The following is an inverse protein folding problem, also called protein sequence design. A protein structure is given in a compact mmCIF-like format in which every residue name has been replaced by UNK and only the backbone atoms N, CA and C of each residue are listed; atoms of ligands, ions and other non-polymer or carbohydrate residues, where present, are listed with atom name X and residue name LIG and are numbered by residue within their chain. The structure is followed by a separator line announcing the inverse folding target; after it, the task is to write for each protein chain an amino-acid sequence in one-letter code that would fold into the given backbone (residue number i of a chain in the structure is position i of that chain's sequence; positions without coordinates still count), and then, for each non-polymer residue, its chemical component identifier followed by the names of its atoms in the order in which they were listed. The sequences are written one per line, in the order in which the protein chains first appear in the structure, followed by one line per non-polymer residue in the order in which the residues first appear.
data_IF_433376936536
#
_entry.id   IF_433376936536
#
_cell.length_a   1.000
_cell.length_b   1.000
_cell.length_c   1.000
_cell.angle_alpha   90.00
_cell.angle_beta   90.00
_cell.angle_gamma   90.00
#
_symmetry.space_group_name_H-M   'P 1'
#
loop_
_entity.id
_entity.type
_entity.pdbx_description
1 polymer ?
#
# COMPACT_ATOMS: atom_id res chain seq x y z
N UNK A 1 -17.18 -20.59 -32.80
CA UNK A 1 -16.42 -22.39 -32.08
C UNK A 1 -17.52 -22.93 -31.07
N UNK A 2 -18.03 -24.43 -31.45
CA UNK A 2 -18.33 -25.13 -30.81
C UNK A 2 -17.86 -25.43 -29.53
N UNK A 3 -18.16 -25.11 -27.97
CA UNK A 3 -17.38 -25.68 -26.84
C UNK A 3 -17.38 -27.43 -27.13
N UNK A 4 -16.34 -28.07 -27.16
CA UNK A 4 -16.63 -29.68 -26.69
C UNK A 4 -16.59 -30.45 -25.68
N UNK A 5 -16.10 -29.43 -24.32
CA UNK A 5 -16.52 -29.74 -22.74
C UNK A 5 -16.67 -28.53 -21.63
N UNK A 6 -17.56 -28.50 -21.06
CA UNK A 6 -17.38 -27.99 -19.98
C UNK A 6 -17.26 -28.03 -18.18
N UNK A 7 -16.34 -27.47 -17.66
CA UNK A 7 -16.40 -27.63 -16.28
C UNK A 7 -16.89 -26.75 -15.31
N UNK A 8 -18.07 -27.44 -14.37
CA UNK A 8 -19.26 -26.37 -14.10
C UNK A 8 -18.95 -26.21 -12.49
N UNK A 9 -18.62 -25.38 -11.57
CA UNK A 9 -18.40 -25.24 -10.02
C UNK A 9 -19.45 -24.29 -9.59
N UNK A 10 -19.62 -24.13 -8.20
CA UNK A 10 -20.71 -23.61 -7.73
C UNK A 10 -19.72 -21.73 -7.68
N UNK A 11 -18.39 -22.49 -7.39
CA UNK A 11 -17.48 -20.89 -7.81
C UNK A 11 -16.34 -20.93 -8.56
N UNK A 12 -16.94 -20.35 -9.97
CA UNK A 12 -15.86 -20.50 -11.05
C UNK A 12 -14.61 -20.07 -10.77
N UNK A 13 -14.59 -19.19 -10.18
CA UNK A 13 -12.99 -18.06 -10.24
C UNK A 13 -12.55 -18.74 -9.08
N UNK A 14 -13.11 -19.53 -8.03
CA UNK A 14 -12.21 -20.34 -7.06
C UNK A 14 -11.57 -21.80 -7.44
N UNK A 15 -12.98 -22.28 -8.15
CA UNK A 15 -11.99 -23.87 -8.92
C UNK A 15 -11.02 -23.53 -10.18
N UNK A 16 -11.08 -22.12 -10.67
CA UNK A 16 -9.86 -21.76 -11.80
C UNK A 16 -8.42 -21.14 -10.67
N UNK A 17 -8.74 -21.03 -9.43
CA UNK A 17 -7.34 -20.70 -8.70
C UNK A 17 -7.11 -21.97 -8.61
N UNK A 18 -7.66 -22.92 -8.32
CA UNK A 18 -7.17 -24.62 -7.62
C UNK A 18 -6.72 -24.97 -9.31
N UNK A 19 -7.05 -24.94 -10.14
CA UNK A 19 -6.61 -25.43 -11.72
C UNK A 19 -5.59 -24.75 -11.73
N UNK A 20 -5.51 -23.43 -11.89
CA UNK A 20 -4.28 -22.81 -12.72
C UNK A 20 -3.20 -23.23 -11.91
N UNK A 21 -3.25 -23.25 -9.63
CA UNK A 21 -2.31 -23.86 -9.39
C UNK A 21 -1.56 -25.40 -9.56
N UNK A 22 -2.43 -25.57 -10.28
CA UNK A 22 -2.55 -27.23 -10.54
C UNK A 22 -1.15 -27.50 -12.10
N UNK A 23 -1.51 -26.31 -12.99
CA UNK A 23 -0.89 -26.12 -13.97
C UNK A 23 0.27 -24.91 -13.98
N UNK A 24 0.64 -24.52 -12.85
CA UNK A 24 1.64 -23.53 -12.91
C UNK A 24 2.96 -24.67 -12.59
N UNK A 25 3.66 -23.90 -13.68
CA UNK A 25 4.96 -24.47 -13.81
C UNK A 25 6.19 -23.99 -13.05
N UNK A 26 5.65 -23.48 -12.08
CA UNK A 26 6.43 -22.39 -10.89
C UNK A 26 7.58 -21.40 -11.91
N UNK A 27 8.08 -20.93 -10.84
CA UNK A 27 8.99 -19.70 -11.34
C UNK A 27 9.86 -19.78 -12.74
N UNK A 28 9.93 -20.90 -13.18
CA UNK A 28 11.07 -20.93 -14.36
C UNK A 28 12.74 -20.22 -13.68
N UNK A 29 13.07 -20.59 -12.57
CA UNK A 29 14.05 -19.90 -11.45
C UNK A 29 14.56 -21.13 -11.04
N UNK A 30 15.52 -22.24 -11.40
CA UNK A 30 16.26 -22.92 -11.18
C UNK A 30 15.27 -24.21 -9.85
N UNK A 31 15.01 -25.31 -10.81
CA UNK A 31 14.67 -26.40 -10.06
C UNK A 31 14.83 -27.13 -8.85
N UNK A 32 16.66 -26.88 -9.00
CA UNK A 32 17.16 -27.53 -8.40
C UNK A 32 18.13 -26.53 -7.30
N UNK A 33 17.71 -26.60 -6.01
CA UNK A 33 18.35 -25.66 -5.16
C UNK A 33 19.61 -25.41 -5.13
N UNK A 34 20.07 -24.11 -5.44
CA UNK A 34 21.69 -23.25 -6.11
C UNK A 34 22.04 -22.33 -6.03
N UNK A 35 23.19 -21.84 -5.01
CA UNK A 35 23.58 -20.43 -5.31
C UNK A 35 24.51 -20.18 -6.42
N UNK A 36 23.95 -19.10 -7.43
CA UNK A 36 24.67 -19.02 -8.46
C UNK A 36 25.75 -18.47 -8.19
N UNK A 37 27.09 -18.33 -9.03
CA UNK A 37 28.56 -18.34 -8.98
C UNK A 37 28.52 -16.33 -8.85
N UNK A 38 28.21 -15.86 -9.56
CA UNK A 38 28.27 -14.39 -9.24
C UNK A 38 27.10 -13.77 -7.92
N UNK A 39 26.41 -14.81 -7.00
CA UNK A 39 26.20 -14.04 -6.57
C UNK A 39 26.89 -13.63 -5.24
N UNK A 40 26.80 -12.72 -4.64
CA UNK A 40 27.90 -12.23 -3.63
C UNK A 40 26.89 -12.52 -1.79
N UNK A 41 27.41 -13.41 -0.97
CA UNK A 41 26.83 -13.60 0.12
C UNK A 41 27.72 -12.92 1.66
N UNK A 42 27.22 -11.73 2.35
CA UNK A 42 27.70 -11.46 3.09
C UNK A 42 28.51 -12.06 4.33
N UNK A 43 29.50 -11.39 5.15
CA UNK A 43 29.93 -12.36 6.29
C UNK A 43 28.48 -12.58 6.86
N UNK A 44 28.98 -13.75 7.81
CA UNK A 44 27.78 -13.82 8.77
C UNK A 44 26.44 -14.30 8.54
N UNK A 45 26.28 -14.30 6.69
CA UNK A 45 24.41 -14.39 6.41
C UNK A 45 24.64 -16.03 6.66
N UNK A 46 23.28 -16.13 7.10
CA UNK A 46 22.71 -17.94 7.15
C UNK A 46 21.87 -18.01 6.06
N UNK A 47 22.44 -18.55 5.10
CA UNK A 47 21.49 -19.39 4.39
C UNK A 47 20.91 -21.13 4.54
N UNK A 48 19.63 -20.63 4.69
CA UNK A 48 18.65 -22.61 5.31
C UNK A 48 19.04 -23.41 3.81
N UNK A 49 18.53 -24.56 4.18
CA UNK A 49 18.60 -25.46 3.09
C UNK A 49 17.00 -25.41 2.18
N UNK A 50 17.98 -25.79 1.13
CA UNK A 50 16.67 -25.95 -0.56
C UNK A 50 16.83 -24.69 -0.85
N UNK A 51 17.48 -23.49 -0.47
CA UNK A 51 17.83 -21.82 -0.86
C UNK A 51 18.42 -21.99 -2.75
N UNK A 52 17.37 -21.20 -2.97
CA UNK A 52 18.35 -20.80 -4.61
C UNK A 52 18.47 -19.67 -4.64
N UNK A 53 19.55 -18.90 -5.10
CA UNK A 53 20.26 -17.30 -5.32
C UNK A 53 20.04 -17.28 -6.98
N UNK A 54 19.44 -16.46 -7.23
CA UNK A 54 20.07 -16.09 -8.69
C UNK A 54 21.26 -14.82 -8.70
N UNK A 55 21.42 -15.00 -10.21
CA UNK A 55 22.79 -14.24 -10.65
C UNK A 55 22.45 -12.87 -10.12
N UNK A 56 23.83 -12.41 -9.71
CA UNK A 56 24.36 -10.85 -9.49
C UNK A 56 23.53 -10.67 -8.42
N UNK A 57 22.66 -11.62 -7.44
CA UNK A 57 21.66 -11.09 -6.17
C UNK A 57 23.15 -10.88 -4.64
N UNK A 58 23.00 -10.17 -4.32
CA UNK A 58 23.79 -9.59 -3.29
C UNK A 58 22.77 -9.66 -1.54
N UNK A 59 23.32 -10.55 -1.19
CA UNK A 59 23.00 -10.87 0.72
C UNK A 59 23.49 -10.50 1.31
N UNK A 60 23.18 -9.02 2.32
CA UNK A 60 23.87 -8.09 3.05
C UNK A 60 25.00 -9.66 4.27
N UNK A 61 25.60 -8.68 4.96
CA UNK A 61 26.08 -8.88 6.07
C UNK A 61 24.81 -9.97 7.18
N UNK A 62 25.49 -10.78 8.07
CA UNK A 62 24.42 -11.58 9.07
C UNK A 62 22.74 -11.41 8.75
N UNK A 63 22.51 -11.51 7.03
CA UNK A 63 21.12 -11.73 6.90
C UNK A 63 20.74 -12.91 6.79
N UNK A 64 19.73 -13.17 7.20
CA UNK A 64 19.08 -14.87 7.14
C UNK A 64 18.15 -15.12 6.51
N UNK A 65 18.11 -15.93 5.40
CA UNK A 65 16.60 -16.37 4.53
C UNK A 65 16.63 -17.83 5.09
N UNK A 66 15.27 -17.72 5.16
CA UNK A 66 14.76 -19.08 5.43
C UNK A 66 14.67 -20.22 4.53
N UNK A 67 14.40 -21.53 4.83
CA UNK A 67 14.05 -22.77 4.15
C UNK A 67 13.40 -22.77 2.97
N UNK A 68 13.86 -23.50 1.61
CA UNK A 68 13.16 -23.45 0.72
C UNK A 68 12.85 -22.25 0.04
N UNK A 69 13.67 -21.25 0.36
CA UNK A 69 13.38 -20.07 -0.23
C UNK A 69 14.19 -19.75 -1.87
N UNK A 70 13.76 -18.65 -2.64
CA UNK A 70 14.09 -18.43 -4.17
C UNK A 70 14.20 -17.24 -4.01
N UNK A 71 15.65 -16.76 -4.23
CA UNK A 71 16.24 -15.48 -5.02
C UNK A 71 15.94 -15.17 -6.08
N UNK A 72 15.28 -14.51 -6.89
CA UNK A 72 15.89 -14.29 -8.03
C UNK A 72 16.89 -13.62 -8.29
N UNK A 73 17.46 -13.78 -10.07
CA UNK A 73 18.54 -12.44 -10.02
C UNK A 73 18.41 -11.70 -9.85
N UNK A 74 19.29 -10.37 -9.61
CA UNK A 74 19.72 -9.23 -9.26
C UNK A 74 19.00 -8.73 -7.83
N UNK A 75 18.63 -9.46 -7.38
CA UNK A 75 18.03 -9.24 -5.88
C UNK A 75 18.70 -8.71 -5.12
N UNK A 76 18.34 -7.63 -4.28
CA UNK A 76 19.33 -6.79 -3.20
C UNK A 76 18.34 -7.55 -1.76
N UNK A 77 19.36 -8.54 -1.08
CA UNK A 77 18.98 -8.16 0.46
C UNK A 77 19.86 -7.89 1.47
N UNK A 78 19.49 -6.67 2.04
CA UNK A 78 20.45 -6.04 3.41
C UNK A 78 20.69 -6.34 4.75
N UNK A 79 21.64 -5.67 5.28
CA UNK A 79 22.40 -6.50 6.46
C UNK A 79 21.40 -6.78 7.24
N UNK A 80 21.76 -7.86 8.12
CA UNK A 80 20.48 -8.09 9.40
C UNK A 80 19.28 -8.25 8.85
N UNK A 81 18.75 -8.60 7.63
CA UNK A 81 17.48 -9.05 7.54
C UNK A 81 17.21 -10.36 7.52
N UNK A 82 15.93 -10.20 7.82
CA UNK A 82 15.55 -12.01 7.84
C UNK A 82 14.25 -12.24 7.26
N UNK A 83 13.96 -13.31 6.07
CA UNK A 83 13.20 -13.37 5.65
C UNK A 83 13.02 -14.99 5.41
N UNK A 84 11.35 -15.36 5.81
CA UNK A 84 11.36 -16.74 6.83
C UNK A 84 10.97 -17.47 5.13
N UNK A 85 10.53 -18.73 5.97
CA UNK A 85 10.39 -20.06 5.11
C UNK A 85 9.97 -19.82 3.84
N UNK A 86 10.50 -20.29 2.70
CA UNK A 86 9.53 -20.97 1.25
C UNK A 86 9.28 -19.19 0.66
N UNK A 87 9.88 -17.85 0.67
CA UNK A 87 9.72 -17.04 0.27
C UNK A 87 10.23 -17.02 -1.07
N UNK A 88 9.87 -16.23 -2.14
CA UNK A 88 9.96 -15.79 -3.29
C UNK A 88 10.07 -14.53 -3.70
N UNK A 89 11.31 -14.49 -4.05
CA UNK A 89 11.48 -12.83 -4.75
C UNK A 89 11.76 -12.93 -5.90
N UNK A 90 11.33 -12.49 -6.95
CA UNK A 90 11.29 -12.47 -8.15
C UNK A 90 12.60 -11.17 -8.50
N UNK A 91 12.83 -11.34 -10.25
CA UNK A 91 14.02 -10.50 -10.10
C UNK A 91 13.91 -9.18 -9.67
N UNK A 92 14.79 -8.62 -9.07
CA UNK A 92 15.21 -7.09 -8.99
C UNK A 92 14.81 -6.78 -7.40
N UNK A 93 13.72 -7.63 -6.79
CA UNK A 93 13.66 -7.09 -5.45
C UNK A 93 14.77 -6.71 -4.86
N UNK A 94 14.65 -5.63 -4.33
CA UNK A 94 15.26 -5.09 -3.02
C UNK A 94 14.54 -4.82 -1.66
N UNK A 95 15.36 -5.76 -0.88
CA UNK A 95 14.87 -5.62 1.13
C UNK A 95 15.71 -5.03 1.82
N UNK A 96 15.78 -3.54 2.36
CA UNK A 96 16.33 -3.19 3.07
C UNK A 96 17.45 -3.59 4.22
N UNK A 97 18.15 -3.33 4.59
CA UNK A 97 18.71 -3.80 6.06
C UNK A 97 17.57 -3.68 7.00
N UNK A 98 17.82 -4.93 7.89
CA UNK A 98 16.70 -5.18 9.38
C UNK A 98 15.54 -5.38 9.21
N UNK A 99 15.04 -5.51 7.81
CA UNK A 99 13.43 -5.95 7.64
C UNK A 99 13.65 -7.41 8.07
N UNK A 100 12.11 -7.60 8.66
CA UNK A 100 11.83 -8.56 9.25
C UNK A 100 10.66 -9.37 8.90
N UNK A 101 10.71 -10.40 7.80
CA UNK A 101 9.59 -10.84 6.89
C UNK A 101 9.63 -12.27 7.27
N UNK A 102 8.16 -12.77 7.38
CA UNK A 102 7.56 -14.26 7.49
C UNK A 102 7.98 -14.95 6.42
N UNK A 103 7.22 -15.98 6.64
CA UNK A 103 6.88 -17.21 5.63
C UNK A 103 6.03 -16.98 4.59
N UNK A 104 6.47 -17.80 3.45
CA UNK A 104 5.66 -18.19 2.37
C UNK A 104 5.54 -16.75 1.74
N UNK A 105 6.28 -15.67 1.48
CA UNK A 105 6.25 -14.64 1.10
C UNK A 105 6.54 -14.20 -0.23
N UNK A 106 6.04 -13.91 -0.67
CA UNK A 106 5.99 -12.87 -2.51
C UNK A 106 5.89 -11.89 -3.11
N UNK A 107 6.98 -11.77 -3.40
CA UNK A 107 7.40 -9.85 -4.59
C UNK A 107 7.86 -10.44 -5.58
N UNK A 108 6.72 -9.60 -6.39
CA UNK A 108 6.82 -9.51 -8.16
C UNK A 108 8.08 -8.78 -8.67
N UNK A 109 8.21 -8.67 -9.44
CA UNK A 109 9.50 -8.10 -9.89
C UNK A 109 9.59 -6.36 -9.90
N UNK A 110 10.71 -6.28 -9.31
CA UNK A 110 10.97 -4.75 -8.73
C UNK A 110 11.01 -4.25 -7.63
N UNK A 111 9.88 -4.77 -6.53
CA UNK A 111 9.68 -4.80 -5.25
C UNK A 111 10.23 -4.04 -4.63
N UNK A 112 10.11 -2.93 -4.24
CA UNK A 112 11.03 -2.58 -2.84
C UNK A 112 10.36 -2.14 -1.70
N UNK A 113 11.06 -3.32 -0.67
CA UNK A 113 10.86 -3.24 0.65
C UNK A 113 12.44 -1.91 1.81
N UNK A 114 11.52 -1.30 2.60
CA UNK A 114 12.50 -0.49 3.83
C UNK A 114 13.23 0.15 3.18
N UNK A 115 12.40 0.93 1.81
CA UNK A 115 13.28 2.35 1.24
C UNK A 115 12.75 3.32 2.59
N UNK A 116 13.76 4.45 2.31
CA UNK A 116 13.51 5.58 3.21
C UNK A 116 12.00 6.52 2.92
N UNK A 117 11.34 6.56 4.24
CA UNK A 117 10.03 7.56 4.09
C UNK A 117 10.52 8.78 3.51
N UNK A 118 9.66 9.59 3.37
CA UNK A 118 9.33 10.74 2.51
C UNK A 118 8.95 11.62 3.87
N UNK A 119 9.95 12.06 4.00
CA UNK A 119 9.87 12.90 5.62
C UNK A 119 10.74 14.21 5.50
N UNK A 120 9.90 15.53 5.69
CA UNK A 120 10.62 16.80 5.53
C UNK A 120 10.14 17.11 6.37
N UNK A 121 10.75 18.43 7.16
CA UNK A 121 10.07 19.60 8.28
C UNK A 121 10.94 20.72 7.80
N UNK A 122 10.04 22.06 7.80
CA UNK A 122 10.95 23.21 8.08
C UNK A 122 11.37 23.81 9.39
N UNK A 123 12.60 24.43 9.69
CA UNK A 123 12.60 25.04 11.38
C UNK A 123 11.39 25.47 11.75
N UNK A 124 10.72 26.27 10.98
CA UNK A 124 9.73 27.30 11.88
C UNK A 124 8.47 27.07 10.87
N UNK A 125 7.23 27.13 11.14
CA UNK A 125 6.32 26.41 10.77
C UNK A 125 5.85 26.97 9.62
N UNK A 126 5.60 25.94 8.32
CA UNK A 126 5.67 26.44 6.95
C UNK A 126 4.50 26.64 6.55
N UNK A 127 4.60 27.48 5.34
CA UNK A 127 3.09 27.69 4.73
C UNK A 127 1.84 25.96 4.32
N UNK A 128 2.56 25.23 4.38
CA UNK A 128 1.86 23.80 4.56
C UNK A 128 1.08 23.42 5.34
N UNK A 129 1.87 23.54 6.75
CA UNK A 129 1.44 22.71 7.79
C UNK A 129 0.24 24.27 8.57
N UNK A 130 0.58 25.28 8.22
CA UNK A 130 -0.43 26.77 8.25
C UNK A 130 -1.58 26.55 7.66
N UNK A 131 -1.71 26.03 6.06
CA UNK A 131 -2.76 25.83 5.07
C UNK A 131 -3.52 24.83 5.89
N UNK A 132 -2.87 23.47 6.39
CA UNK A 132 -3.87 22.70 7.23
C UNK A 132 -4.48 22.91 7.83
N UNK A 133 -3.79 23.47 9.15
CA UNK A 133 -5.04 24.16 10.07
C UNK A 133 -5.86 24.85 10.08
N UNK A 134 -5.90 25.90 8.85
CA UNK A 134 -6.93 26.62 8.68
C UNK A 134 -7.60 26.53 7.49
N UNK A 135 -7.56 25.26 6.93
CA UNK A 135 -8.36 24.87 5.73
C UNK A 135 -8.04 25.80 4.70
N UNK A 136 -6.83 26.54 4.18
CA UNK A 136 -6.72 27.50 2.94
C UNK A 136 -6.14 28.15 2.84
N UNK A 137 -5.28 28.87 3.82
CA UNK A 137 -4.91 30.13 4.63
C UNK A 137 -3.13 29.90 4.71
N UNK A 138 -2.28 30.41 3.44
CA UNK A 138 -1.12 29.87 3.48
C UNK A 138 0.01 30.35 4.86
N UNK A 139 -0.71 31.80 5.23
CA UNK A 139 -0.22 33.02 6.06
C UNK A 139 1.15 33.81 5.44
N UNK A 140 1.47 34.23 6.17
CA UNK A 140 2.98 35.11 6.01
C UNK A 140 3.93 34.37 6.44
N UNK A 141 4.83 33.24 5.49
CA UNK A 141 5.72 32.55 5.85
C UNK A 141 7.15 32.99 4.91
N UNK A 142 7.96 33.09 5.51
CA UNK A 142 9.60 33.13 4.59
C UNK A 142 9.85 32.19 4.06
N UNK A 143 10.53 31.62 2.55
CA UNK A 143 11.00 30.68 2.23
C UNK A 143 12.30 29.98 3.45
N UNK A 144 11.85 29.08 3.78
CA UNK A 144 12.99 27.58 4.35
C UNK A 144 13.12 26.59 3.91
N UNK A 145 14.41 26.46 4.03
CA UNK A 145 15.19 24.81 3.78
C UNK A 145 14.34 23.26 4.29
N UNK A 146 14.11 22.54 3.52
CA UNK A 146 13.78 21.46 3.87
C UNK A 146 14.60 20.53 4.73
N UNK A 147 14.51 20.31 6.29
CA UNK A 147 15.15 19.46 6.54
C UNK A 147 14.29 17.72 6.78
N UNK A 148 15.36 17.03 6.46
CA UNK A 148 15.04 14.91 6.14
C UNK A 148 14.95 14.56 7.57
N UNK A 149 13.75 14.13 7.90
CA UNK A 149 13.52 13.31 9.15
C UNK A 149 14.18 11.87 8.99
N UNK A 150 14.96 11.54 9.34
CA UNK A 150 15.41 9.93 9.20
C UNK A 150 15.20 8.99 9.40
N UNK A 151 15.01 8.23 8.57
CA UNK A 151 14.22 6.92 8.85
C UNK A 151 15.11 5.83 9.60
N UNK A 152 14.84 5.94 11.09
CA UNK A 152 15.84 4.54 11.75
C UNK A 152 15.07 3.42 12.01
N UNK A 153 13.59 3.67 11.95
CA UNK A 153 12.94 2.26 11.73
C UNK A 153 12.88 1.22 10.53
N UNK A 154 12.44 0.31 10.74
CA UNK A 154 12.64 -0.86 10.05
C UNK A 154 11.26 -1.07 8.94
N UNK A 155 11.36 -2.45 8.37
CA UNK A 155 9.80 -3.01 8.23
C UNK A 155 9.40 -4.44 8.92
N UNK A 156 7.99 -4.71 9.31
CA UNK A 156 7.67 -5.94 9.60
C UNK A 156 6.72 -6.23 8.92
N UNK A 157 6.87 -7.78 8.39
CA UNK A 157 5.47 -7.69 7.25
C UNK A 157 5.56 -9.72 7.53
N UNK A 158 4.67 -10.32 7.83
CA UNK A 158 4.27 -11.47 8.52
C UNK A 158 3.84 -12.23 7.32
N UNK A 159 3.50 -13.51 7.75
CA UNK A 159 3.23 -14.51 6.96
C UNK A 159 2.03 -14.49 5.76
N UNK A 160 2.31 -15.25 4.61
CA UNK A 160 1.28 -15.27 3.55
C UNK A 160 1.16 -13.80 2.73
N UNK A 161 2.07 -12.96 2.78
CA UNK A 161 2.40 -11.94 2.39
C UNK A 161 2.39 -11.72 0.75
N UNK A 162 2.14 -11.14 -0.07
CA UNK A 162 2.63 -11.33 -1.28
C UNK A 162 2.42 -9.41 -1.99
N UNK A 163 3.54 -9.14 -2.66
CA UNK A 163 3.67 -7.58 -3.36
C UNK A 163 4.04 -8.07 -4.03
N UNK A 164 3.10 -7.23 -5.08
CA UNK A 164 3.12 -6.74 -6.78
C UNK A 164 4.33 -6.45 -7.14
N UNK A 165 4.35 -6.05 -8.41
CA UNK A 165 5.40 -5.45 -9.49
C UNK A 165 5.60 -3.89 -8.84
N UNK A 166 6.85 -3.97 -8.61
CA UNK A 166 7.09 -2.11 -8.36
C UNK A 166 6.45 -1.63 -7.20
N UNK A 167 5.90 -2.60 -6.10
CA UNK A 167 5.39 -1.60 -4.99
C UNK A 167 6.34 -1.12 -3.86
N UNK A 168 6.06 -0.08 -3.37
CA UNK A 168 6.66 0.44 -2.14
C UNK A 168 6.62 0.20 -0.88
N UNK A 169 7.34 -0.02 -0.83
CA UNK A 169 6.93 -0.54 0.88
C UNK A 169 8.10 1.02 2.20
N UNK A 170 7.89 1.54 2.74
CA UNK A 170 8.70 2.68 3.36
C UNK A 170 8.92 1.97 4.64
N UNK A 171 10.10 2.45 5.04
CA UNK A 171 10.45 2.07 6.29
C UNK A 171 10.15 2.91 7.63
N UNK A 172 9.64 2.46 8.57
CA UNK A 172 9.15 3.46 9.53
C UNK A 172 10.39 4.85 10.34
N UNK A 173 10.26 6.02 10.65
CA UNK A 173 11.01 7.04 11.16
C UNK A 173 11.48 6.40 12.38
N UNK A 174 11.14 6.20 13.38
CA UNK A 174 11.17 5.55 14.58
C UNK A 174 10.65 3.95 15.30
N UNK A 175 9.21 3.88 15.14
CA UNK A 175 8.74 2.60 14.96
C UNK A 175 8.84 2.00 13.39
N UNK A 176 8.68 0.71 13.32
CA UNK A 176 8.51 0.18 12.45
C UNK A 176 7.10 0.33 11.65
N UNK A 177 7.05 -0.02 10.26
CA UNK A 177 6.19 -0.02 8.84
C UNK A 177 5.49 -1.44 9.12
N UNK A 178 4.04 -1.83 9.31
CA UNK A 178 3.99 -3.36 9.88
C UNK A 178 2.87 -3.74 9.02
N UNK A 179 2.76 -4.73 8.39
CA UNK A 179 2.20 -5.14 7.33
C UNK A 179 1.62 -7.24 8.31
N UNK A 180 -0.01 -7.20 8.73
CA UNK A 180 -0.38 -8.38 9.12
C UNK A 180 0.46 -9.56 8.00
N UNK A 181 -0.27 -10.65 8.67
CA UNK A 181 -0.32 -11.93 8.01
C UNK A 181 -1.44 -11.82 6.49
N UNK A 182 -1.24 -12.87 5.64
CA UNK A 182 -1.77 -12.80 4.45
C UNK A 182 -2.47 -11.49 3.93
N UNK A 183 -1.44 -10.36 3.72
CA UNK A 183 -2.18 -9.53 3.01
C UNK A 183 -1.41 -9.78 1.58
N UNK A 184 -2.43 -9.21 0.46
CA UNK A 184 -2.03 -8.99 -1.05
C UNK A 184 -1.89 -7.41 -1.45
N UNK A 185 -0.92 -6.92 -1.70
CA UNK A 185 -0.92 -5.63 -2.40
C UNK A 185 -0.28 -6.12 -3.47
N UNK A 186 -1.22 -4.80 -4.29
CA UNK A 186 -0.95 -5.03 -5.97
C UNK A 186 -0.14 -4.23 -6.98
N UNK A 187 0.27 -4.42 -7.86
CA UNK A 187 1.26 -3.37 -8.43
C UNK A 187 0.80 -2.22 -8.17
N UNK A 188 2.63 -1.53 -8.03
CA UNK A 188 2.70 -0.41 -8.04
C UNK A 188 1.92 0.38 -6.97
N UNK A 189 1.38 -0.37 -5.73
CA UNK A 189 1.16 0.40 -4.49
C UNK A 189 2.48 0.93 -3.79
N UNK A 190 1.84 1.99 -2.97
CA UNK A 190 2.80 2.90 -1.88
C UNK A 190 2.13 2.87 -1.27
N UNK A 191 2.97 2.03 0.06
CA UNK A 191 2.69 1.80 1.82
C UNK A 191 3.84 3.21 2.55
N UNK A 192 3.58 3.95 2.81
CA UNK A 192 4.56 4.90 3.65
C UNK A 192 4.76 4.44 4.89
N UNK A 193 5.43 5.64 5.31
CA UNK A 193 6.54 5.26 6.72
C UNK A 193 5.16 5.31 7.97
N UNK A 194 5.60 4.16 8.78
CA UNK A 194 5.12 4.21 9.70
C UNK A 194 3.54 3.56 9.61
N UNK A 195 2.96 3.20 8.62
CA UNK A 195 2.04 2.27 8.47
C UNK A 195 1.67 0.94 9.24
N UNK A 196 0.71 0.85 9.07
CA UNK A 196 0.63 -0.60 10.18
C UNK A 196 -0.76 -1.09 9.19
N UNK A 197 -0.87 -2.82 8.54
CA UNK A 197 -2.04 -3.08 7.70
C UNK A 197 -2.58 -4.38 8.26
N UNK A 198 -3.86 -4.21 9.03
CA UNK A 198 -4.30 -6.03 9.56
C UNK A 198 -3.82 -6.91 8.75
N UNK A 199 -4.20 -8.07 9.03
CA UNK A 199 -4.17 -9.31 8.34
C UNK A 199 -5.40 -9.35 7.49
N UNK A 200 -5.04 -10.18 6.13
CA UNK A 200 -6.09 -10.41 5.22
C UNK A 200 -6.87 -9.41 4.64
N UNK A 201 -5.83 -7.98 4.37
CA UNK A 201 -6.19 -7.18 3.53
C UNK A 201 -6.24 -7.25 1.97
N UNK A 202 -6.53 -6.71 0.93
CA UNK A 202 -6.55 -6.61 -0.16
C UNK A 202 -6.23 -5.23 -0.91
N UNK A 203 -5.28 -4.76 -1.09
CA UNK A 203 -4.61 -3.70 -1.96
C UNK A 203 -4.49 -3.88 -3.36
N UNK A 204 -5.68 -3.37 -3.43
CA UNK A 204 -5.50 -2.91 -5.54
C UNK A 204 -4.34 -1.89 -5.61
N UNK A 205 -4.14 -1.88 -7.05
CA UNK A 205 -2.99 -1.43 -7.85
C UNK A 205 -3.16 0.03 -7.35
N UNK A 206 -1.98 0.55 -7.68
CA UNK A 206 -1.66 2.46 -7.54
C UNK A 206 -2.25 2.90 -6.28
N UNK A 207 -3.04 2.04 -5.06
CA UNK A 207 -3.22 2.59 -3.92
C UNK A 207 -1.94 3.41 -3.61
N UNK A 208 -2.06 4.62 -2.75
CA UNK A 208 -1.10 5.50 -2.20
C UNK A 208 -1.89 5.54 -0.37
N UNK A 209 -1.37 5.16 0.41
CA UNK A 209 -1.22 5.43 2.16
C UNK A 209 -0.43 5.86 2.51
N UNK A 210 -0.04 6.86 2.86
CA UNK A 210 0.24 7.89 3.39
C UNK A 210 0.65 7.69 5.02
N UNK A 211 1.98 8.12 5.32
CA UNK A 211 2.66 7.68 6.77
C UNK A 211 1.43 7.65 7.60
N UNK A 212 2.05 7.41 9.05
CA UNK A 212 1.04 6.50 9.99
C UNK A 212 -0.17 6.30 10.08
N UNK A 213 -0.57 6.14 9.11
CA UNK A 213 -2.16 5.60 8.82
C UNK A 213 -1.93 3.76 9.17
N UNK A 214 -3.10 3.76 10.04
CA UNK A 214 -3.74 2.25 10.85
C UNK A 214 -4.77 2.03 9.92
N UNK A 215 -4.62 0.63 9.41
CA UNK A 215 -5.70 -0.32 8.79
C UNK A 215 -6.20 -1.00 9.22
N UNK A 216 -7.27 -1.36 9.47
CA UNK A 216 -7.78 -2.98 10.42
C UNK A 216 -7.29 -4.26 9.09
N UNK A 217 -8.20 -4.94 9.88
CA UNK A 217 -8.41 -6.22 9.42
C UNK A 217 -9.37 -6.94 8.08
N UNK A 218 -9.08 -7.61 7.32
CA UNK A 218 -9.97 -7.36 5.97
C UNK A 218 -10.61 -6.41 5.42
N UNK A 219 -9.66 -5.50 5.25
CA UNK A 219 -9.99 -3.98 4.62
C UNK A 219 -9.44 -4.70 2.42
N UNK A 220 -10.36 -4.31 1.81
CA UNK A 220 -9.98 -4.22 0.42
C UNK A 220 -10.05 -2.95 -0.17
N UNK A 221 -8.87 -2.27 -0.14
CA UNK A 221 -8.94 -0.65 -1.07
C UNK A 221 -8.85 -0.97 -2.47
N UNK A 222 -9.91 -0.11 -3.09
CA UNK A 222 -10.23 -0.34 -4.59
C UNK A 222 -8.55 0.33 -5.77
N UNK A 223 -8.72 -0.06 -6.87
CA UNK A 223 -7.34 0.53 -7.36
C UNK A 223 -7.49 1.95 -6.97
N UNK A 224 -5.85 2.60 -7.31
CA UNK A 224 -5.96 3.96 -7.32
C UNK A 224 -6.81 4.97 -5.95
N UNK A 225 -7.16 4.04 -5.31
CA UNK A 225 -7.28 4.44 -3.28
C UNK A 225 -6.55 5.58 -3.10
N UNK A 226 -6.41 6.62 -2.65
CA UNK A 226 -5.67 7.43 -1.66
C UNK A 226 -6.16 7.62 -0.63
N UNK A 227 -5.36 7.47 0.29
CA UNK A 227 -5.47 7.91 1.81
C UNK A 227 -4.16 8.45 2.59
N UNK A 228 -5.20 9.29 3.38
CA UNK A 228 -4.44 10.32 3.46
C UNK A 228 -3.69 10.25 5.15
N UNK A 229 -2.25 10.66 5.37
CA UNK A 229 -1.75 10.73 6.72
C UNK A 229 -2.28 10.52 7.60
N UNK A 230 -1.91 9.64 8.89
CA UNK A 230 -2.34 9.86 10.21
C UNK A 230 -3.92 9.46 10.59
N UNK A 231 -4.51 8.53 9.46
CA UNK A 231 -5.61 8.11 9.58
C UNK A 231 -5.81 6.88 10.48
N UNK A 232 -7.17 6.36 10.75
CA UNK A 232 -7.89 5.13 11.12
C UNK A 232 -8.65 4.72 10.19
N UNK A 233 -8.38 3.47 9.73
CA UNK A 233 -9.65 2.27 8.73
C UNK A 233 -9.62 1.51 9.44
N UNK A 234 -11.12 1.09 9.87
CA UNK A 234 -11.46 0.07 10.56
C UNK A 234 -11.62 -1.02 9.72
N UNK A 235 -12.22 -2.33 10.33
CA UNK A 235 -11.85 -3.28 9.88
C UNK A 235 -13.07 -3.75 9.13
N UNK A 236 -12.85 -4.73 7.90
CA UNK A 236 -13.85 -4.85 6.80
C UNK A 236 -14.29 -3.70 5.64
N UNK A 237 -13.43 -2.72 5.86
CA UNK A 237 -13.82 -1.58 5.06
C UNK A 237 -13.94 -2.23 3.88
N UNK A 238 -14.37 -1.49 2.56
CA UNK A 238 -14.05 -1.65 1.13
C UNK A 238 -14.29 -0.20 0.61
N UNK A 239 -13.41 0.16 0.31
CA UNK A 239 -12.92 1.05 -1.17
C UNK A 239 -13.64 0.75 -2.77
N UNK A 240 -14.13 1.38 -3.03
CA UNK A 240 -14.49 1.45 -4.34
C UNK A 240 -12.89 2.43 -5.07
N UNK A 241 -12.65 2.10 -6.74
CA UNK A 241 -11.71 2.27 -7.37
C UNK A 241 -11.64 3.90 -7.36
N UNK A 242 -10.88 4.52 -7.27
CA UNK A 242 -10.07 5.93 -7.14
C UNK A 242 -11.11 6.52 -5.93
N UNK A 243 -10.99 6.08 -4.71
CA UNK A 243 -11.75 6.60 -3.69
C UNK A 243 -10.63 7.85 -3.02
N UNK A 244 -10.77 8.97 -2.27
CA UNK A 244 -9.92 9.65 -1.33
C UNK A 244 -10.40 9.15 -0.17
N UNK A 245 -9.79 8.46 0.48
CA UNK A 245 -9.62 9.03 2.37
C UNK A 245 -9.27 9.99 2.79
N UNK A 246 -9.82 11.12 3.28
CA UNK A 246 -9.40 12.70 3.74
C UNK A 246 -9.82 12.39 5.52
N UNK A 247 -10.52 10.65 5.73
CA UNK A 247 -10.71 11.09 7.11
C UNK A 247 -11.09 10.07 7.53
N UNK A 248 -11.30 9.18 9.03
CA UNK A 248 -11.34 8.09 9.52
C UNK A 248 -12.59 7.57 9.28
N UNK A 249 -12.44 5.78 8.83
CA UNK A 249 -13.53 5.12 8.32
C UNK A 249 -13.83 4.21 9.63
N UNK A 250 -15.07 3.96 9.67
CA UNK A 250 -15.30 3.40 11.04
C UNK A 250 -15.70 1.75 10.38
N UNK A 251 -15.54 0.35 10.80
CA UNK A 251 -15.44 -0.58 10.29
C UNK A 251 -16.75 -0.69 9.84
N UNK A 252 -16.73 -2.24 8.86
CA UNK A 252 -17.74 -2.48 7.94
C UNK A 252 -18.36 -1.32 7.07
N UNK A 253 -17.50 -0.40 6.44
CA UNK A 253 -18.01 0.79 5.45
C UNK A 253 -17.67 0.36 3.90
N UNK A 254 -18.77 0.89 3.18
CA UNK A 254 -18.10 0.21 1.63
C UNK A 254 -18.15 1.75 1.01
N UNK A 255 -17.07 2.67 0.78
CA UNK A 255 -17.25 3.66 0.54
C UNK A 255 -17.06 3.66 -1.75
N UNK A 256 -17.15 5.16 -2.02
CA UNK A 256 -17.38 5.14 -3.11
C UNK A 256 -16.75 6.58 -3.67
N UNK A 257 -15.78 6.60 -4.33
CA UNK A 257 -15.52 7.72 -4.63
C UNK A 257 -15.85 8.13 -5.99
N UNK A 258 -15.01 8.91 -7.30
CA UNK A 258 -15.64 9.24 -8.52
C UNK A 258 -15.96 8.52 -9.78
N UNK A 259 -17.25 8.17 -9.70
CA UNK A 259 -17.76 7.09 -11.11
C UNK A 259 -17.67 8.17 -12.27
N UNK A 260 -17.08 7.48 -13.36
CA UNK A 260 -17.00 8.48 -14.44
C UNK A 260 -18.97 8.35 -15.01
N UNK A 261 -18.91 10.16 -15.56
CA UNK A 261 -19.94 10.32 -15.83
C UNK A 261 -19.37 11.20 -17.63
N UNK A 262 -20.83 10.91 -18.05
CA UNK A 262 -20.49 11.79 -19.40
C UNK A 262 -19.75 13.10 -18.68
N UNK A 263 -19.32 13.73 -19.71
CA UNK A 263 -17.98 14.91 -19.53
C UNK A 263 -19.54 15.81 -19.57
N UNK A 264 -20.35 16.07 -20.55
CA UNK A 264 -21.78 17.48 -20.28
C UNK A 264 -22.22 17.45 -18.98
N UNK A 265 -22.25 16.33 -18.08
CA UNK A 265 -23.32 16.31 -17.23
C UNK A 265 -21.94 16.34 -15.90
N UNK A 266 -20.79 16.25 -15.88
CA UNK A 266 -20.05 16.48 -15.09
C UNK A 266 -19.32 18.03 -14.92
N UNK A 267 -19.86 17.98 -16.26
CA UNK A 267 -19.56 19.97 -16.16
C UNK A 267 -20.57 20.72 -15.82
N UNK A 268 -22.12 20.04 -15.47
CA UNK A 268 -23.18 20.83 -14.77
C UNK A 268 -23.16 20.18 -13.63
N UNK A 269 -22.32 19.35 -12.87
CA UNK A 269 -22.35 18.75 -11.22
C UNK A 269 -21.41 20.02 -11.19
N UNK A 270 -20.16 19.77 -11.59
CA UNK A 270 -19.16 20.70 -11.25
C UNK A 270 -20.14 22.51 -11.11
N UNK A 271 -20.16 22.84 -12.02
CA UNK A 271 -20.88 24.45 -11.85
C UNK A 271 -22.12 24.26 -10.33
N UNK A 272 -22.94 23.56 -10.53
CA UNK A 272 -23.60 23.41 -9.64
C UNK A 272 -23.04 23.27 -8.31
N UNK A 273 -22.09 22.77 -8.35
CA UNK A 273 -21.37 22.41 -6.87
C UNK A 273 -21.15 23.86 -6.41
N UNK A 274 -20.53 24.56 -7.58
CA UNK A 274 -19.55 26.07 -7.27
C UNK A 274 -21.01 26.85 -6.75
N UNK A 275 -21.69 26.44 -6.95
CA UNK A 275 -23.03 27.78 -6.77
C UNK A 275 -23.62 27.12 -5.80
N UNK A 276 -23.24 25.86 -5.17
CA UNK A 276 -23.89 25.86 -3.86
C UNK A 276 -23.85 26.34 -2.46
N UNK A 277 -22.69 27.00 -2.18
CA UNK A 277 -22.90 27.67 -1.21
C UNK A 277 -23.54 29.08 -1.02
N UNK A 278 -23.65 29.63 -2.23
CA UNK A 278 -24.74 30.91 -3.04
C UNK A 278 -26.34 30.15 -2.63
N UNK A 279 -26.86 29.00 -3.10
CA UNK A 279 -27.87 28.85 -3.24
C UNK A 279 -28.36 28.45 -1.78
N UNK A 280 -27.40 27.98 -0.25
CA UNK A 280 -27.40 27.56 1.08
C UNK A 280 -27.96 28.90 1.63
N UNK A 281 -27.10 30.12 1.24
CA UNK A 281 -27.41 31.43 1.76
C UNK A 281 -28.70 31.82 1.26
N UNK A 282 -29.21 31.79 -0.27
CA UNK A 282 -30.33 32.58 -0.39
C UNK A 282 -31.85 31.42 0.17
N UNK A 283 -31.36 30.05 0.18
CA UNK A 283 -32.38 29.10 1.04
C UNK A 283 -32.39 29.38 2.93
N UNK A 284 -31.46 30.27 3.30
CA UNK A 284 -31.38 30.39 4.51
C UNK A 284 -32.00 31.54 4.57
N UNK A 285 -32.03 32.56 3.94
CA UNK A 285 -32.62 33.97 3.64
C UNK A 285 -33.62 34.11 3.70
N UNK A 286 -34.82 32.95 2.80
CA UNK A 286 -36.00 33.06 2.01
C UNK A 286 -36.51 32.00 3.91
N UNK A 287 -35.95 30.80 4.02
CA UNK A 287 -36.64 30.26 5.38
C UNK A 287 -36.70 31.27 6.36
N UNK A 288 -35.53 32.56 6.89
CA UNK A 288 -35.85 33.41 7.28
C UNK A 288 -36.44 34.46 7.43
N UNK A 289 -37.10 34.76 6.32
CA UNK A 289 -38.29 35.92 6.11
C UNK A 289 -39.46 34.85 6.13
N UNK A 290 -39.98 33.85 5.78
CA UNK A 290 -40.83 33.19 5.76
C UNK A 290 -41.57 32.81 7.09
N UNK A 291 -41.06 32.45 8.04
CA UNK A 291 -40.61 32.06 9.59
C UNK A 291 -40.63 33.50 10.21
N UNK A 292 -40.52 34.59 10.09
CA UNK A 292 -40.46 35.75 10.33
C UNK A 292 -41.96 35.92 10.16
N UNK A 293 -42.52 35.78 9.53
CA UNK A 293 -44.20 36.30 9.17
C UNK A 293 -45.19 35.48 10.13
N UNK A 294 -44.76 34.60 11.29
CA UNK A 294 -45.27 33.40 11.96
C UNK A 294 -45.67 34.46 13.47
N UNK A 295 -45.16 35.29 13.43
CA UNK A 295 -44.76 36.20 14.95
C UNK A 295 -45.59 37.60 14.52
N UNK A 296 -46.73 38.04 14.43
CA UNK A 296 -47.36 38.77 14.59
C UNK A 296 -48.61 38.34 15.50
N UNK A 297 -49.06 38.22 16.36
CA UNK A 297 -50.21 38.38 17.26
C UNK A 297 -51.61 38.57 16.24
#
# INVERSE_FOLDING_TARGET
MGLRAAITAPRPRYAMAGLSALMDPGTGFHTDPQIDKSAVIGIGAQIGENVSIGALSVIGAGAVIGNGSIIGPLCFVGADARIGDRALLREGVKVAGRAQIGARFIAQPGACIGGDGFSFVTPEVSSVETARETLGDQGDTDPQNWARIHSLGSVQIGDDVELGANCCIDRGTVRDTKIGNGVKIDNLAQIGHNVTIGNDCLICAQVGIAGSTRIGNNVVLGGQTGVSDNLFIGDRVITGGATKVLSNIPEGRVMLGYPAVKMETHLEIYKSLRRLPRMLRDVAALQKAIFKGDKNP
#
